data_IF_972198179482
#
_entry.id   IF_972198179482
#
_cell.length_a   1.000
_cell.length_b   1.000
_cell.length_c   1.000
_cell.angle_alpha   90.00
_cell.angle_beta   90.00
_cell.angle_gamma   90.00
#
_symmetry.space_group_name_H-M   'P 1'
#
loop_
_entity.id
_entity.type
_entity.pdbx_description
1 polymer ?
#
# COMPACT_ATOMS: atom_id res chain seq x y z
N UNK A 1 50.85 69.57 -35.72
CA UNK A 1 51.31 70.42 -37.58
C UNK A 1 51.28 69.79 -38.44
N UNK A 2 49.77 70.09 -39.20
CA UNK A 2 49.53 70.36 -40.31
C UNK A 2 47.87 70.06 -40.29
N UNK A 3 47.45 71.18 -40.63
CA UNK A 3 45.81 71.63 -40.51
C UNK A 3 45.03 71.32 -42.20
N UNK A 4 44.07 71.38 -42.45
CA UNK A 4 42.70 71.96 -43.46
C UNK A 4 42.30 70.77 -44.59
N UNK A 5 41.27 71.19 -44.36
CA UNK A 5 40.42 72.15 -45.00
C UNK A 5 38.37 71.65 -45.50
N UNK A 6 37.79 72.29 -45.01
CA UNK A 6 36.41 72.57 -45.24
C UNK A 6 36.75 73.08 -46.51
N UNK A 7 35.08 73.40 -47.77
CA UNK A 7 34.48 73.57 -46.68
C UNK A 7 32.85 73.40 -47.95
N UNK A 8 31.66 72.96 -47.42
CA UNK A 8 30.53 74.56 -48.39
C UNK A 8 29.47 74.13 -49.09
N UNK A 9 28.14 74.16 -48.62
CA UNK A 9 27.30 74.87 -50.04
C UNK A 9 26.18 74.08 -50.64
N UNK A 10 24.95 73.41 -50.30
CA UNK A 10 24.08 74.61 -49.36
C UNK A 10 22.70 74.63 -50.64
N UNK A 11 21.59 74.69 -49.86
CA UNK A 11 20.19 75.22 -50.18
C UNK A 11 19.43 74.53 -51.93
N UNK A 12 18.19 74.64 -51.48
CA UNK A 12 16.87 75.44 -51.10
C UNK A 12 15.70 74.66 -51.60
N UNK A 13 14.56 74.93 -50.57
CA UNK A 13 13.46 74.95 -50.56
C UNK A 13 12.31 74.05 -51.39
N UNK A 14 10.71 74.13 -50.88
CA UNK A 14 10.15 74.96 -50.80
C UNK A 14 8.88 73.95 -50.12
N UNK A 15 8.38 74.84 -48.61
CA UNK A 15 7.34 75.21 -48.45
C UNK A 15 6.01 74.39 -48.41
N UNK A 16 5.07 74.41 -47.40
CA UNK A 16 3.93 73.23 -47.31
C UNK A 16 3.20 73.63 -45.67
N UNK A 17 2.72 74.41 -45.72
CA UNK A 17 3.20 75.40 -44.34
C UNK A 17 1.48 75.36 -43.58
N UNK A 18 1.23 75.26 -42.49
CA UNK A 18 0.75 75.99 -41.34
C UNK A 18 -1.01 75.45 -41.44
N UNK A 19 -1.21 74.79 -39.98
CA UNK A 19 -2.05 75.83 -38.95
C UNK A 19 -1.87 74.75 -37.42
N UNK A 20 -1.29 75.61 -36.80
CA UNK A 20 -1.03 75.97 -35.90
C UNK A 20 -2.10 75.74 -34.01
N UNK A 21 -1.31 74.79 -33.19
CA UNK A 21 -0.14 75.35 -32.31
C UNK A 21 -1.40 76.14 -31.24
N UNK A 22 -1.62 75.24 -30.04
CA UNK A 22 -1.87 75.28 -28.83
C UNK A 22 -1.54 73.67 -27.61
N UNK A 23 -1.21 74.00 -26.56
CA UNK A 23 -0.93 72.95 -25.38
C UNK A 23 0.27 71.75 -26.17
N UNK A 24 1.60 72.16 -25.22
CA UNK A 24 2.10 71.48 -23.99
C UNK A 24 1.77 70.81 -23.13
N UNK A 25 2.43 69.28 -23.18
CA UNK A 25 3.24 68.69 -21.56
C UNK A 25 2.02 67.29 -22.31
N UNK A 26 3.20 66.23 -21.85
CA UNK A 26 2.58 64.91 -21.88
C UNK A 26 2.45 63.93 -22.94
N UNK A 27 3.35 63.43 -24.09
CA UNK A 27 2.96 62.51 -24.50
C UNK A 27 4.62 61.85 -24.88
N UNK A 28 5.22 60.70 -24.02
CA UNK A 28 6.20 60.39 -24.42
C UNK A 28 6.66 58.95 -22.86
N UNK A 29 5.64 58.48 -22.40
CA UNK A 29 6.11 57.51 -21.69
C UNK A 29 4.56 57.18 -21.18
N UNK A 30 4.23 56.46 -22.17
CA UNK A 30 3.56 54.89 -21.89
C UNK A 30 4.23 53.75 -22.63
N UNK A 31 3.68 52.57 -22.39
CA UNK A 31 3.88 51.42 -22.64
C UNK A 31 5.48 51.14 -22.62
N UNK A 32 6.12 51.04 -21.02
CA UNK A 32 6.16 49.22 -20.48
C UNK A 32 6.10 49.74 -19.33
N UNK A 33 5.01 49.52 -18.22
CA UNK A 33 5.28 49.21 -16.68
C UNK A 33 3.56 48.37 -16.94
N UNK A 34 3.37 47.38 -17.22
CA UNK A 34 2.63 46.27 -16.79
C UNK A 34 3.29 45.60 -15.15
N UNK A 35 2.56 45.92 -14.41
CA UNK A 35 2.91 45.75 -12.75
C UNK A 35 2.55 43.94 -12.78
N UNK A 36 3.62 43.35 -12.55
CA UNK A 36 3.87 42.26 -11.79
C UNK A 36 3.70 42.09 -10.79
N UNK A 37 2.33 42.17 -10.35
CA UNK A 37 1.77 42.46 -9.19
C UNK A 37 1.42 40.62 -9.43
N UNK A 38 2.47 39.63 -8.47
CA UNK A 38 2.82 38.54 -7.96
C UNK A 38 2.03 38.49 -6.92
N UNK A 39 0.89 38.16 -6.77
CA UNK A 39 -0.19 37.33 -5.94
C UNK A 39 0.45 36.19 -5.35
N UNK A 40 1.14 36.29 -5.01
CA UNK A 40 1.81 35.20 -4.30
C UNK A 40 0.28 34.59 -3.30
N UNK A 41 -0.46 34.03 -4.23
CA UNK A 41 -1.47 32.26 -3.91
C UNK A 41 -0.85 31.62 -3.08
N UNK A 42 -1.15 32.20 -1.35
CA UNK A 42 -0.34 30.93 -1.00
C UNK A 42 -0.87 29.35 -1.87
N UNK A 43 -0.14 28.74 -2.34
CA UNK A 43 -0.01 27.59 -2.61
C UNK A 43 -0.60 26.80 -1.69
N UNK A 44 -1.67 26.78 -1.37
CA UNK A 44 -2.62 25.35 -0.55
C UNK A 44 -1.90 24.18 -1.06
N UNK A 45 -0.95 23.98 -0.13
CA UNK A 45 -0.69 22.38 0.57
C UNK A 45 -1.96 21.54 0.25
N UNK A 46 -1.73 21.50 -1.12
CA UNK A 46 -3.08 19.72 -1.28
C UNK A 46 -2.63 18.90 -0.18
N UNK A 47 -3.69 19.03 0.67
CA UNK A 47 -3.06 18.49 2.03
C UNK A 47 -3.24 17.02 1.40
N UNK A 48 -2.42 16.24 0.74
CA UNK A 48 -2.45 14.76 0.23
C UNK A 48 -3.33 14.21 1.30
N UNK A 49 -4.80 13.04 1.11
CA UNK A 49 -4.65 12.02 1.82
C UNK A 49 -3.62 11.16 1.48
N UNK A 50 -2.93 10.49 2.45
CA UNK A 50 -1.69 9.60 2.81
C UNK A 50 -2.49 8.04 3.37
N UNK A 51 -2.72 6.89 2.61
CA UNK A 51 -2.81 5.71 2.98
C UNK A 51 -1.51 4.96 3.44
N UNK A 52 -1.20 4.78 4.92
CA UNK A 52 -0.15 3.80 5.15
C UNK A 52 0.12 2.52 4.61
N UNK A 53 1.19 2.43 4.75
CA UNK A 53 1.44 0.61 4.08
C UNK A 53 0.56 0.43 3.08
N UNK A 54 0.20 0.61 2.47
CA UNK A 54 -0.81 0.34 1.29
C UNK A 54 -2.00 -0.05 1.54
N UNK A 55 -2.53 -0.01 2.90
CA UNK A 55 -3.78 0.13 3.25
C UNK A 55 -4.81 0.80 2.80
N UNK A 56 -5.88 0.75 3.17
CA UNK A 56 -7.20 1.11 2.44
C UNK A 56 -7.53 2.45 3.27
N UNK A 57 -7.63 2.79 4.87
CA UNK A 57 -7.65 3.92 5.05
C UNK A 57 -6.59 5.13 5.09
N UNK A 58 -7.03 6.47 4.82
CA UNK A 58 -6.11 7.02 4.46
C UNK A 58 -6.69 8.05 5.20
N UNK A 59 -5.56 9.22 5.67
CA UNK A 59 -5.95 10.05 6.63
C UNK A 59 -4.72 11.38 5.97
N UNK A 60 -5.15 12.52 6.22
CA UNK A 60 -4.53 13.89 6.12
C UNK A 60 -3.65 14.28 7.28
N UNK A 61 -2.33 13.91 7.28
CA UNK A 61 -1.82 13.39 8.77
C UNK A 61 -1.53 15.02 9.06
N UNK A 62 -1.47 15.19 10.81
CA UNK A 62 -0.95 16.74 10.96
C UNK A 62 0.80 16.94 10.23
N UNK A 63 1.22 18.00 10.24
CA UNK A 63 2.19 18.56 10.11
C UNK A 63 3.38 18.17 10.43
N UNK A 64 4.69 17.24 10.26
CA UNK A 64 5.46 16.54 10.79
C UNK A 64 5.45 15.32 11.04
N UNK A 65 4.13 15.15 10.53
CA UNK A 65 4.32 13.55 10.82
C UNK A 65 4.43 12.29 9.28
N UNK A 66 5.30 11.84 9.34
CA UNK A 66 5.69 10.69 8.56
C UNK A 66 5.58 9.56 8.56
N UNK A 67 5.09 8.71 8.12
CA UNK A 67 4.95 7.07 7.54
C UNK A 67 6.41 6.70 7.81
N UNK A 68 5.50 5.04 8.60
CA UNK A 68 6.64 4.31 9.39
C UNK A 68 6.53 3.05 8.66
N UNK A 69 7.80 2.76 7.84
CA UNK A 69 7.89 1.58 7.10
C UNK A 69 7.30 0.10 7.87
N UNK A 70 6.40 -0.78 7.58
CA UNK A 70 5.83 -2.05 7.93
C UNK A 70 5.30 -1.47 9.03
N UNK A 71 4.37 -0.62 9.55
CA UNK A 71 3.38 -0.30 10.68
C UNK A 71 2.79 0.68 9.73
N UNK A 72 1.22 0.27 9.77
CA UNK A 72 0.08 1.02 8.79
C UNK A 72 -0.32 2.79 9.87
N UNK A 73 0.95 3.53 10.08
CA UNK A 73 1.01 4.47 10.73
C UNK A 73 1.80 6.00 10.48
N UNK A 74 1.88 6.76 11.41
CA UNK A 74 2.74 7.67 10.63
C UNK A 74 2.97 7.93 12.80
N UNK A 75 4.97 8.60 12.15
CA UNK A 75 5.18 9.14 13.41
C UNK A 75 5.95 10.41 13.53
N UNK A 76 5.85 11.29 14.63
CA UNK A 76 7.02 12.34 14.78
C UNK A 76 7.84 11.97 15.83
N UNK A 77 9.26 11.87 15.51
CA UNK A 77 9.75 11.57 16.44
C UNK A 77 10.61 12.23 17.18
N UNK A 78 10.49 13.48 17.14
CA UNK A 78 10.97 14.81 17.68
C UNK A 78 10.00 15.11 18.55
N UNK A 79 8.77 14.85 18.61
CA UNK A 79 7.19 15.53 19.33
C UNK A 79 7.08 14.25 20.21
N UNK A 80 7.54 12.67 19.72
CA UNK A 80 7.05 11.62 20.84
C UNK A 80 5.99 11.44 19.96
N UNK A 81 5.19 11.54 19.44
CA UNK A 81 3.83 11.96 18.83
C UNK A 81 3.64 10.47 17.33
N UNK A 82 2.88 9.91 17.62
CA UNK A 82 2.67 8.76 16.71
C UNK A 82 0.49 8.69 16.35
N UNK A 83 0.51 8.01 15.18
CA UNK A 83 -1.51 7.82 14.54
C UNK A 83 -0.64 6.32 13.82
N UNK A 84 -1.94 5.65 14.76
CA UNK A 84 -1.82 4.27 14.11
C UNK A 84 -3.22 3.63 13.32
N UNK A 85 -3.23 3.16 12.49
CA UNK A 85 -4.34 2.99 11.59
C UNK A 85 -4.56 1.48 11.91
N UNK A 86 -5.40 0.97 12.08
CA UNK A 86 -6.45 -0.27 12.31
C UNK A 86 -7.68 -0.94 11.04
N UNK A 87 -7.39 -1.45 10.41
CA UNK A 87 -8.49 -2.31 9.34
C UNK A 87 -9.08 -3.32 10.11
N UNK A 88 -10.22 -3.58 10.46
CA UNK A 88 -10.91 -4.45 11.13
C UNK A 88 -12.29 -4.99 10.15
N UNK A 89 -12.45 -5.76 10.63
CA UNK A 89 -14.15 -6.70 9.77
C UNK A 89 -15.00 -5.93 9.77
N UNK A 90 -16.09 -5.34 9.14
CA UNK A 90 -17.18 -4.24 8.79
C UNK A 90 -18.13 -4.49 10.03
N UNK A 91 -18.06 -5.70 10.82
CA UNK A 91 -18.73 -5.94 12.11
C UNK A 91 -18.25 -5.59 13.20
N UNK A 92 -17.09 -5.17 13.31
CA UNK A 92 -16.50 -4.88 14.31
C UNK A 92 -16.58 -2.96 14.64
N UNK A 93 -17.24 -2.56 13.93
CA UNK A 93 -18.09 -1.23 14.02
C UNK A 93 -18.84 -0.80 14.61
N UNK A 94 -20.36 -1.69 14.69
CA UNK A 94 -21.08 -1.77 15.64
C UNK A 94 -20.61 -2.70 17.09
N UNK A 95 -19.92 -3.62 17.10
CA UNK A 95 -19.83 -4.50 18.23
C UNK A 95 -19.43 -3.42 19.62
N UNK A 96 -18.20 -2.54 18.52
CA UNK A 96 -16.89 -2.01 19.20
C UNK A 96 -18.15 -0.89 19.97
N UNK A 97 -18.75 0.13 18.79
CA UNK A 97 -19.69 1.34 19.18
C UNK A 97 -20.93 0.94 20.12
N UNK A 98 -21.21 -0.38 20.07
CA UNK A 98 -22.59 -0.46 21.11
C UNK A 98 -21.27 -1.02 22.60
N UNK A 99 -20.12 -1.75 21.91
CA UNK A 99 -19.92 -2.31 23.64
C UNK A 99 -18.09 -1.74 24.31
N UNK A 100 -18.08 -0.20 23.47
CA UNK A 100 -17.24 0.08 23.56
C UNK A 100 -17.19 1.24 25.18
N UNK A 101 -17.22 -0.04 26.18
CA UNK A 101 -17.44 0.47 27.28
C UNK A 101 -16.22 1.45 28.26
N UNK A 102 -16.56 2.80 28.36
CA UNK A 102 -15.27 3.23 28.85
C UNK A 102 -14.43 2.56 30.20
N UNK A 103 -15.08 1.48 30.53
CA UNK A 103 -14.08 0.76 31.52
C UNK A 103 -13.08 -0.07 31.23
N UNK A 104 -13.52 -0.64 29.90
CA UNK A 104 -12.42 -1.55 29.42
C UNK A 104 -10.99 -0.55 28.96
N UNK A 105 -11.88 0.24 28.40
CA UNK A 105 -10.47 1.13 27.80
C UNK A 105 -9.81 1.81 28.90
N UNK A 106 -10.47 2.03 30.48
CA UNK A 106 -9.86 2.20 31.66
C UNK A 106 -9.11 1.39 32.06
N UNK A 107 -9.44 -0.10 32.12
CA UNK A 107 -8.38 -1.48 32.47
C UNK A 107 -7.11 -1.90 31.78
N UNK A 108 -6.97 -0.91 30.69
CA UNK A 108 -5.80 -0.83 29.14
C UNK A 108 -5.10 0.70 30.26
N UNK A 109 -5.57 1.42 31.24
CA UNK A 109 -5.12 3.11 31.52
C UNK A 109 -5.50 3.91 30.96
N UNK A 110 -6.34 4.06 29.94
CA UNK A 110 -6.89 5.23 28.99
C UNK A 110 -8.16 5.32 29.70
N UNK A 111 -7.91 6.75 30.21
CA UNK A 111 -9.29 7.08 30.61
C UNK A 111 -9.81 8.33 29.47
N UNK A 112 -10.85 8.14 29.14
CA UNK A 112 -11.50 8.72 28.06
C UNK A 112 -12.65 10.11 28.85
N UNK A 113 -12.31 10.96 28.18
CA UNK A 113 -12.99 12.45 28.83
C UNK A 113 -14.02 12.92 27.95
N UNK A 114 -13.96 12.61 26.71
CA UNK A 114 -15.15 13.10 25.56
C UNK A 114 -15.27 11.64 24.74
N UNK A 115 -16.52 11.40 24.21
CA UNK A 115 -17.20 10.45 23.67
C UNK A 115 -18.38 11.31 22.58
N UNK A 116 -17.90 11.27 21.10
CA UNK A 116 -18.54 12.13 20.23
C UNK A 116 -18.68 11.34 18.95
N UNK A 117 -19.88 11.27 18.70
CA UNK A 117 -20.55 10.88 17.65
C UNK A 117 -20.25 11.92 16.41
N UNK A 118 -19.40 11.51 15.19
CA UNK A 118 -19.26 12.28 14.57
C UNK A 118 -19.77 11.96 12.63
N UNK A 119 -19.25 12.59 11.66
CA UNK A 119 -19.84 12.09 10.38
C UNK A 119 -18.72 12.59 9.89
N UNK A 120 -17.93 11.77 9.24
CA UNK A 120 -16.93 11.95 8.44
C UNK A 120 -17.67 12.27 6.53
N UNK A 121 -16.32 12.32 5.75
CA UNK A 121 -16.25 12.48 4.32
C UNK A 121 -17.16 11.34 3.88
N UNK A 122 -18.24 11.50 2.60
CA UNK A 122 -19.45 10.57 1.94
C UNK A 122 -19.80 9.95 3.33
N UNK A 123 -20.20 10.93 4.50
CA UNK A 123 -21.42 10.60 5.11
C UNK A 123 -21.06 9.11 6.29
N UNK A 124 -20.13 9.06 5.85
CA UNK A 124 -19.31 7.48 6.94
C UNK A 124 -19.52 8.15 8.56
N UNK A 125 -20.06 7.05 9.45
CA UNK A 125 -20.77 7.39 10.53
C UNK A 125 -19.38 6.74 11.36
N UNK A 126 -18.69 7.86 12.68
CA UNK A 126 -17.69 7.83 13.19
C UNK A 126 -18.19 7.87 14.23
N UNK A 127 -17.44 7.49 15.61
CA UNK A 127 -16.93 7.69 16.84
C UNK A 127 -15.99 8.42 17.30
N UNK A 128 -15.90 9.09 18.30
CA UNK A 128 -14.41 10.04 18.17
C UNK A 128 -14.49 9.77 19.77
N UNK A 129 -13.30 9.42 20.47
CA UNK A 129 -13.18 9.66 21.15
C UNK A 129 -11.61 10.45 22.02
N UNK A 130 -11.71 11.12 22.96
CA UNK A 130 -10.73 11.66 23.92
C UNK A 130 -10.26 11.61 24.86
N UNK A 131 -9.09 11.60 25.30
CA UNK A 131 -8.64 11.58 27.08
C UNK A 131 -7.20 11.50 26.64
N UNK A 132 -7.12 10.52 28.02
CA UNK A 132 -5.60 10.41 28.32
C UNK A 132 -4.88 8.99 29.01
N UNK A 133 -4.16 8.40 28.76
CA UNK A 133 -3.46 7.03 28.96
C UNK A 133 -1.81 7.22 30.09
N UNK A 134 -2.47 6.97 31.05
CA UNK A 134 -1.44 7.14 32.34
C UNK A 134 -0.38 5.73 31.36
N UNK A 135 1.04 6.31 31.72
CA UNK A 135 2.14 5.52 31.70
C UNK A 135 3.47 6.00 32.13
N UNK A 136 3.63 5.02 33.24
CA UNK A 136 4.92 5.14 34.43
C UNK A 136 3.84 6.78 34.91
N UNK A 137 5.23 7.65 35.09
CA UNK A 137 4.92 8.83 35.39
C UNK A 137 4.40 10.15 34.85
N UNK A 138 4.32 9.52 33.19
CA UNK A 138 3.90 10.28 32.36
C UNK A 138 2.38 10.11 31.63
N UNK A 139 1.56 11.21 31.39
CA UNK A 139 0.39 11.05 30.39
C UNK A 139 0.61 10.83 29.05
N UNK A 140 -0.21 10.17 28.37
CA UNK A 140 -0.13 10.82 26.78
C UNK A 140 -1.63 11.40 26.25
N UNK A 141 -1.62 11.91 25.71
CA UNK A 141 -3.07 12.25 25.28
C UNK A 141 -3.07 11.58 24.43
N UNK A 142 -4.66 11.10 24.12
CA UNK A 142 -5.14 10.51 23.13
C UNK A 142 -6.27 10.36 22.55
N UNK A 143 -6.46 10.23 21.45
CA UNK A 143 -7.64 10.23 20.48
C UNK A 143 -7.88 8.60 19.76
N UNK A 144 -8.84 8.74 19.89
CA UNK A 144 -9.44 7.63 19.35
C UNK A 144 -10.63 7.55 17.97
N UNK A 145 -10.40 7.27 17.03
CA UNK A 145 -11.61 7.24 16.01
C UNK A 145 -12.12 6.34 15.56
N UNK A 146 -13.05 5.52 15.96
CA UNK A 146 -13.99 4.21 15.02
C UNK A 146 -14.66 4.40 14.12
N UNK A 147 -14.15 4.51 12.67
CA UNK A 147 -14.96 4.45 11.67
C UNK A 147 -15.85 3.83 10.94
N UNK A 148 -16.79 3.59 10.67
CA UNK A 148 -17.95 2.24 9.87
C UNK A 148 -17.99 2.55 7.98
N UNK A 149 -16.83 2.32 7.69
CA UNK A 149 -16.71 1.78 6.26
C UNK A 149 -17.52 1.24 5.59
N UNK A 150 -17.75 1.31 4.30
CA UNK A 150 -18.91 0.30 3.46
C UNK A 150 -17.95 -1.01 4.03
N UNK A 151 -16.75 -1.10 3.57
CA UNK A 151 -16.73 -2.79 3.38
C UNK A 151 -15.88 -3.54 4.64
N UNK A 152 -15.31 -2.44 5.55
CA UNK A 152 -14.69 -2.74 6.62
C UNK A 152 -14.56 -1.42 7.96
N UNK A 153 -14.40 -1.99 9.07
CA UNK A 153 -14.31 -0.65 10.42
C UNK A 153 -12.43 -0.13 10.28
N UNK A 154 -12.60 1.36 10.82
CA UNK A 154 -11.17 1.72 10.62
C UNK A 154 -11.01 2.59 11.85
N UNK A 155 -10.03 2.09 12.58
CA UNK A 155 -9.60 2.39 13.88
C UNK A 155 -8.39 3.56 13.98
N UNK A 156 -8.06 4.81 13.90
CA UNK A 156 -7.30 5.82 13.97
C UNK A 156 -7.14 6.12 15.36
N UNK A 157 -5.66 5.89 15.71
CA UNK A 157 -5.24 6.01 17.16
C UNK A 157 -4.19 7.29 17.04
N UNK A 158 -4.40 8.06 17.83
CA UNK A 158 -3.68 9.73 17.71
C UNK A 158 -2.98 9.31 19.14
N UNK A 159 -1.38 9.86 19.54
CA UNK A 159 -1.25 9.69 20.91
C UNK A 159 0.47 10.51 21.19
N UNK A 160 0.45 11.46 21.66
CA UNK A 160 1.83 11.84 22.30
C UNK A 160 1.47 12.45 23.42
N UNK A 161 3.01 12.45 24.36
CA UNK A 161 3.02 13.13 25.59
C UNK A 161 2.13 14.82 25.51
N UNK A 162 1.97 15.42 26.37
CA UNK A 162 1.38 16.53 26.73
C UNK A 162 2.18 17.95 26.59
N UNK A 163 3.33 17.99 26.62
CA UNK A 163 4.47 18.65 26.07
C UNK A 163 4.88 18.69 24.63
N UNK A 164 3.75 17.95 23.86
CA UNK A 164 3.50 18.38 22.40
C UNK A 164 2.46 18.85 22.23
N UNK A 165 1.58 19.14 23.14
CA UNK A 165 0.61 20.59 22.87
C UNK A 165 0.96 21.11 22.35
N UNK A 166 1.86 21.99 21.89
CA UNK A 166 2.09 22.79 21.64
C UNK A 166 2.13 22.95 19.60
N UNK A 167 2.82 21.73 19.68
CA UNK A 167 3.28 21.43 18.60
C UNK A 167 1.58 20.62 17.53
N UNK A 168 1.20 19.87 18.52
CA UNK A 168 -0.26 19.12 17.85
C UNK A 168 -1.90 19.46 18.70
N UNK A 169 -2.30 20.98 18.58
CA UNK A 169 -3.08 21.44 19.32
C UNK A 169 -4.13 20.26 19.15
N UNK A 170 -5.09 20.13 19.85
CA UNK A 170 -6.41 19.31 19.78
C UNK A 170 -7.21 19.19 18.91
N UNK A 171 -7.32 20.75 18.32
CA UNK A 171 -8.22 21.24 17.48
C UNK A 171 -7.41 20.50 16.05
N UNK A 172 -6.59 20.26 15.64
CA UNK A 172 -5.29 20.11 14.13
C UNK A 172 -5.30 18.47 14.35
N UNK A 173 -5.28 17.93 15.52
CA UNK A 173 -5.51 16.50 15.55
C UNK A 173 -6.69 16.44 15.44
N UNK A 174 -8.01 16.61 15.95
CA UNK A 174 -9.60 16.27 15.30
C UNK A 174 -10.03 16.68 13.88
N UNK A 175 -9.21 17.72 13.30
CA UNK A 175 -9.18 18.16 11.97
C UNK A 175 -8.17 17.34 11.17
N UNK A 176 -7.44 16.42 11.42
CA UNK A 176 -6.80 15.58 10.76
C UNK A 176 -7.58 14.57 11.11
N UNK A 177 -8.19 13.97 12.53
CA UNK A 177 -8.90 12.44 12.21
C UNK A 177 -9.90 12.86 11.35
N UNK A 178 -11.27 14.07 11.40
CA UNK A 178 -12.09 14.10 10.33
C UNK A 178 -11.43 14.18 8.56
N UNK A 179 -10.28 13.92 8.47
CA UNK A 179 -10.00 13.57 6.91
C UNK A 179 -9.54 12.05 6.70
N UNK A 180 -10.60 11.68 7.58
CA UNK A 180 -10.31 9.73 7.27
C UNK A 180 -11.36 9.40 6.44
N UNK A 181 -10.81 8.67 5.53
CA UNK A 181 -11.05 8.16 4.06
C UNK A 181 -11.36 6.71 3.87
N UNK A 182 -11.91 6.34 3.41
CA UNK A 182 -11.58 5.06 2.69
C UNK A 182 -11.40 4.78 1.37
N UNK A 183 -10.97 3.97 0.79
CA UNK A 183 -10.82 3.76 -0.45
C UNK A 183 -10.88 1.92 -0.29
N UNK A 184 -11.51 1.50 -1.60
CA UNK A 184 -11.86 -0.04 -2.00
C UNK A 184 -10.85 -0.83 -1.65
N UNK A 185 -10.74 -1.67 -1.12
CA UNK A 185 -9.48 -2.65 -1.46
C UNK A 185 -9.00 -3.15 -2.25
N UNK A 186 -7.68 -3.46 -2.91
CA UNK A 186 -7.36 -3.72 -4.14
C UNK A 186 -7.95 -4.70 -5.22
N UNK A 187 -8.67 -5.08 -6.20
CA UNK A 187 -9.26 -6.25 -6.60
C UNK A 187 -8.48 -7.53 -6.47
N UNK A 188 -8.97 -8.64 -6.48
CA UNK A 188 -7.54 -9.71 -7.14
C UNK A 188 -6.88 -9.39 -8.04
N UNK A 189 -7.19 -9.04 -9.13
CA UNK A 189 -6.77 -8.65 -10.07
C UNK A 189 -5.93 -7.75 -10.10
N UNK A 190 -6.03 -6.37 -9.66
CA UNK A 190 -4.94 -5.35 -9.32
C UNK A 190 -3.70 -6.27 -8.60
N UNK A 191 -4.05 -7.05 -7.47
CA UNK A 191 -2.87 -7.76 -6.14
C UNK A 191 -2.30 -8.73 -7.43
N UNK A 192 -2.76 -9.64 -8.51
CA UNK A 192 -2.22 -10.37 -9.33
C UNK A 192 -1.36 -9.67 -10.52
N UNK A 193 -1.79 -8.44 -10.62
CA UNK A 193 -1.00 -7.68 -11.63
C UNK A 193 0.33 -6.96 -10.95
N UNK A 194 0.38 -6.97 -9.91
CA UNK A 194 1.50 -6.80 -8.88
C UNK A 194 2.73 -7.85 -9.08
N UNK A 195 2.29 -9.15 -9.10
CA UNK A 195 2.97 -10.04 -9.18
C UNK A 195 4.44 -10.47 -10.48
N UNK A 196 5.49 -10.54 -9.56
CA UNK A 196 6.29 -10.64 -10.97
C UNK A 196 6.06 -11.95 -11.55
N UNK A 197 4.78 -12.54 -11.79
CA UNK A 197 4.60 -13.59 -12.80
C UNK A 197 3.09 -13.40 -12.76
N UNK A 198 2.56 -14.17 -14.45
CA UNK A 198 1.29 -14.40 -14.54
C UNK A 198 0.63 -15.96 -14.28
N UNK A 199 -0.14 -15.92 -14.37
CA UNK A 199 -1.31 -17.05 -14.48
C UNK A 199 -2.22 -16.94 -15.62
N UNK A 200 -2.10 -17.92 -16.15
CA UNK A 200 -3.22 -17.87 -17.25
C UNK A 200 -4.18 -18.83 -17.12
N UNK A 201 -3.98 -20.36 -17.61
CA UNK A 201 -5.20 -21.18 -17.00
C UNK A 201 -5.26 -21.55 -15.80
N UNK A 202 -6.07 -21.65 -14.66
CA UNK A 202 -6.24 -22.17 -13.40
C UNK A 202 -6.39 -23.48 -13.52
N UNK A 203 -6.72 -24.26 -14.60
CA UNK A 203 -7.18 -25.33 -14.11
C UNK A 203 -8.20 -26.00 -13.36
N UNK A 204 -9.34 -25.30 -13.09
CA UNK A 204 -10.07 -25.44 -12.18
C UNK A 204 -9.95 -24.76 -10.73
N UNK A 205 -8.58 -24.40 -10.36
CA UNK A 205 -8.55 -23.57 -9.41
C UNK A 205 -8.92 -21.97 -8.97
N UNK A 206 -9.26 -21.76 -8.48
CA UNK A 206 -9.77 -20.28 -7.69
C UNK A 206 -8.60 -19.68 -7.10
N UNK A 207 -8.41 -18.31 -7.14
CA UNK A 207 -7.45 -17.54 -6.48
C UNK A 207 -7.89 -17.23 -4.82
N UNK A 208 -7.47 -17.75 -3.76
CA UNK A 208 -7.76 -18.18 -2.39
C UNK A 208 -7.28 -16.61 -1.90
N UNK A 209 -6.11 -16.55 -2.09
CA UNK A 209 -5.40 -15.69 -1.59
C UNK A 209 -3.66 -14.87 -2.24
N UNK A 210 -4.00 -13.51 -2.59
CA UNK A 210 -2.08 -13.12 -2.63
C UNK A 210 -1.50 -12.91 -2.01
N UNK A 211 -0.86 -12.82 -1.14
CA UNK A 211 0.68 -12.94 -0.35
C UNK A 211 1.29 -11.77 -0.63
N UNK A 212 1.58 -10.36 -0.38
CA UNK A 212 2.41 -9.26 -0.82
C UNK A 212 2.03 -9.60 -1.93
N UNK A 213 3.67 -9.47 -2.36
CA UNK A 213 3.96 -9.23 -3.87
C UNK A 213 4.37 -10.24 -4.45
N UNK A 214 4.75 -11.32 -3.59
CA UNK A 214 5.33 -12.30 -3.89
C UNK A 214 4.52 -13.84 -4.53
N UNK A 215 3.84 -13.76 -4.08
CA UNK A 215 3.45 -15.39 -3.56
C UNK A 215 1.25 -15.20 -4.03
N UNK A 216 0.80 -16.33 -4.27
CA UNK A 216 -0.19 -16.95 -4.40
C UNK A 216 -1.15 -18.38 -4.07
N UNK A 217 -1.60 -18.19 -3.64
CA UNK A 217 -2.68 -19.10 -2.77
C UNK A 217 -3.10 -19.39 -3.57
N UNK A 218 -3.53 -20.71 -4.17
CA UNK A 218 -5.23 -21.12 -5.23
C UNK A 218 -5.81 -22.13 -4.27
N UNK A 219 -6.99 -22.26 -4.53
CA UNK A 219 -7.73 -23.71 -4.27
C UNK A 219 -8.58 -24.50 -5.04
N UNK A 220 -9.04 -25.41 -4.99
CA UNK A 220 -10.11 -25.79 -5.66
C UNK A 220 -11.70 -25.91 -5.03
N UNK A 221 -11.58 -25.20 -3.60
CA UNK A 221 -12.64 -24.72 -2.55
C UNK A 221 -13.52 -23.44 -3.54
N UNK A 222 -14.73 -23.61 -2.92
CA UNK A 222 -15.98 -22.15 -3.19
C UNK A 222 -15.04 -20.84 -2.97
N UNK A 223 -15.23 -20.18 -3.87
CA UNK A 223 -14.36 -18.50 -3.61
C UNK A 223 -15.63 -17.82 -2.79
N UNK A 224 -14.36 -17.25 -2.14
CA UNK A 224 -14.60 -16.52 -0.92
C UNK A 224 -14.52 -17.24 0.48
N UNK A 225 -14.13 -18.54 0.21
CA UNK A 225 -13.47 -19.23 1.86
C UNK A 225 -12.49 -18.28 2.27
N UNK A 226 -11.92 -18.46 3.29
CA UNK A 226 -10.65 -17.55 3.82
C UNK A 226 -9.39 -18.26 4.16
N UNK A 227 -9.54 -20.01 4.17
CA UNK A 227 -8.73 -21.12 4.80
C UNK A 227 -9.07 -22.53 3.83
N UNK A 228 -8.14 -23.40 3.36
CA UNK A 228 -8.71 -24.22 2.69
C UNK A 228 -9.56 -25.23 3.24
N UNK A 229 -10.58 -25.62 3.04
CA UNK A 229 -11.42 -26.56 3.24
C UNK A 229 -11.32 -28.04 2.77
N UNK A 230 -10.82 -27.87 1.67
CA UNK A 230 -10.23 -28.75 0.62
C UNK A 230 -8.68 -29.12 1.07
N UNK A 231 -8.32 -30.29 1.09
CA UNK A 231 -6.72 -30.78 1.57
C UNK A 231 -6.38 -30.36 0.03
N UNK A 232 -6.48 -29.79 -1.14
CA UNK A 232 -6.13 -29.81 -2.30
C UNK A 232 -5.91 -28.11 -2.59
N UNK A 233 -4.83 -27.54 -2.16
CA UNK A 233 -3.82 -26.19 -2.60
C UNK A 233 -3.09 -26.52 -3.98
N UNK A 234 -3.02 -25.10 -4.25
CA UNK A 234 -1.49 -25.15 -5.20
C UNK A 234 -1.12 -23.54 -4.88
N UNK A 235 0.14 -23.33 -4.14
CA UNK A 235 1.08 -22.18 -4.14
C UNK A 235 1.85 -21.72 -5.51
N UNK A 236 2.25 -20.86 -5.73
CA UNK A 236 2.77 -20.33 -6.67
C UNK A 236 3.60 -19.04 -5.39
N UNK A 237 5.29 -18.87 -5.52
CA UNK A 237 5.58 -18.05 -5.03
C UNK A 237 7.02 -18.02 -6.09
N UNK A 238 7.23 -16.83 -5.94
CA UNK A 238 8.88 -16.10 -6.17
C UNK A 238 10.01 -15.99 -4.96
N UNK A 239 10.61 -16.54 -5.51
CA UNK A 239 12.68 -16.70 -4.46
C UNK A 239 13.48 -16.15 -5.01
N UNK A 240 14.06 -14.56 -4.37
CA UNK A 240 14.55 -14.02 -5.40
C UNK A 240 16.40 -14.75 -5.43
N UNK A 241 16.86 -14.22 -6.40
CA UNK A 241 18.42 -14.83 -6.63
C UNK A 241 18.95 -15.75 -7.69
N UNK A 242 19.98 -16.05 -8.09
CA UNK A 242 19.98 -16.98 -8.80
C UNK A 242 20.71 -18.14 -8.31
N UNK A 243 20.21 -19.62 -8.58
CA UNK A 243 20.70 -20.85 -7.70
C UNK A 243 21.76 -21.31 -8.80
N UNK A 244 22.90 -21.48 -8.13
CA UNK A 244 23.79 -22.47 -8.44
C UNK A 244 23.13 -23.90 -9.40
N UNK A 245 23.81 -24.21 -10.02
CA UNK A 245 23.18 -25.76 -10.53
C UNK A 245 23.30 -27.03 -9.96
N UNK A 246 24.68 -26.79 -9.10
CA UNK A 246 25.28 -27.57 -8.14
C UNK A 246 24.41 -28.05 -6.90
N UNK A 247 23.69 -26.66 -6.83
CA UNK A 247 22.99 -26.11 -5.33
C UNK A 247 21.23 -26.67 -5.26
N UNK A 248 20.83 -26.39 -6.99
CA UNK A 248 19.70 -26.51 -7.50
C UNK A 248 18.79 -28.12 -6.44
N UNK A 249 19.45 -29.25 -6.77
CA UNK A 249 18.70 -30.03 -5.84
C UNK A 249 18.64 -29.62 -3.81
N UNK A 250 19.69 -29.47 -3.58
CA UNK A 250 19.68 -28.93 -2.27
C UNK A 250 18.69 -27.86 -1.96
N UNK A 251 18.22 -26.84 -2.75
CA UNK A 251 17.29 -26.18 -2.65
C UNK A 251 15.99 -26.52 -2.55
N UNK A 252 15.34 -27.51 -3.49
CA UNK A 252 14.47 -28.21 -3.80
C UNK A 252 14.24 -29.50 -2.51
N UNK A 253 14.86 -29.73 -2.17
CA UNK A 253 14.94 -30.54 -0.63
C UNK A 253 14.67 -29.61 0.49
N UNK A 254 15.25 -28.76 0.73
CA UNK A 254 14.54 -27.66 1.64
C UNK A 254 13.93 -27.19 1.17
N UNK A 255 13.23 -26.78 -0.27
CA UNK A 255 12.36 -25.83 -0.31
C UNK A 255 10.38 -27.21 -0.10
N UNK A 256 10.63 -27.93 -0.26
CA UNK A 256 9.79 -29.17 -0.37
C UNK A 256 9.23 -29.45 1.35
N UNK A 257 10.16 -28.99 2.44
CA UNK A 257 9.92 -29.33 3.80
C UNK A 257 9.59 -28.07 4.43
N UNK A 258 9.21 -26.99 3.62
CA UNK A 258 8.41 -25.53 3.95
C UNK A 258 7.48 -25.81 3.40
N UNK A 259 6.68 -26.71 3.07
CA UNK A 259 5.44 -26.59 2.69
C UNK A 259 4.44 -26.32 3.81
N UNK A 260 3.57 -25.10 3.85
CA UNK A 260 2.50 -24.57 5.16
C UNK A 260 1.39 -26.36 4.73
N UNK A 261 1.29 -26.40 6.82
CA UNK A 261 -0.33 -27.49 6.69
C UNK A 261 -0.14 -28.55 6.38
N UNK A 262 1.03 -29.32 6.24
CA UNK A 262 1.40 -30.55 6.44
C UNK A 262 2.52 -30.94 7.54
N UNK A 263 2.65 -32.08 8.09
CA UNK A 263 4.08 -32.74 8.27
C UNK A 263 4.17 -34.40 8.39
N UNK A 264 5.38 -34.44 8.85
CA UNK A 264 5.96 -36.18 8.02
C UNK A 264 6.28 -36.14 7.11
N UNK A 265 6.34 -35.47 5.87
CA UNK A 265 6.53 -35.25 4.74
C UNK A 265 7.96 -36.42 4.34
N UNK A 266 7.97 -36.99 3.59
CA UNK A 266 8.71 -37.82 3.05
C UNK A 266 8.86 -37.97 1.57
N UNK A 267 10.12 -37.67 1.28
CA UNK A 267 9.94 -37.34 -0.26
C UNK A 267 10.14 -38.93 -1.06
N UNK A 268 9.12 -39.15 -2.20
CA UNK A 268 8.88 -40.79 -2.66
C UNK A 268 9.93 -40.74 -4.02
N UNK A 269 9.60 -39.55 -4.93
CA UNK A 269 10.57 -39.54 -5.84
C UNK A 269 10.86 -38.16 -6.52
N UNK A 270 11.62 -37.91 -7.82
CA UNK A 270 11.79 -36.93 -8.44
C UNK A 270 13.28 -36.15 -9.24
N UNK A 271 13.50 -34.93 -9.37
CA UNK A 271 14.65 -35.06 -10.17
C UNK A 271 14.49 -33.20 -10.71
N UNK A 272 15.68 -33.48 -11.14
CA UNK A 272 15.53 -32.46 -12.30
C UNK A 272 15.22 -32.54 -13.71
N UNK A 273 14.04 -31.69 -14.41
CA UNK A 273 13.39 -31.58 -15.42
C UNK A 273 13.43 -29.81 -15.82
N UNK A 274 12.62 -30.10 -16.98
CA UNK A 274 12.24 -28.62 -17.56
C UNK A 274 10.97 -28.28 -17.27
N UNK A 275 10.85 -26.75 -16.76
CA UNK A 275 9.61 -26.29 -16.74
C UNK A 275 9.22 -24.77 -17.38
N UNK A 276 8.45 -24.69 -18.55
CA UNK A 276 8.43 -23.98 -19.37
C UNK A 276 9.51 -23.79 -19.82
N UNK A 277 10.50 -24.83 -20.26
CA UNK A 277 11.76 -24.78 -20.98
C UNK A 277 12.51 -24.22 -20.37
N UNK A 278 12.94 -23.91 -19.11
CA UNK A 278 13.76 -23.21 -17.92
C UNK A 278 14.23 -24.84 -17.25
N UNK A 279 15.68 -24.80 -16.86
CA UNK A 279 15.97 -26.06 -15.88
C UNK A 279 15.15 -25.64 -14.77
N UNK A 280 14.53 -26.93 -14.13
CA UNK A 280 13.63 -27.38 -12.93
C UNK A 280 14.17 -28.04 -12.08
N UNK A 281 13.40 -28.09 -11.02
CA UNK A 281 13.49 -29.64 -9.99
C UNK A 281 11.93 -30.45 -9.50
N UNK A 282 11.43 -31.51 -9.80
CA UNK A 282 10.38 -31.86 -9.66
C UNK A 282 10.55 -32.76 -8.10
N UNK A 283 9.91 -32.71 -6.79
CA UNK A 283 9.71 -33.66 -6.18
C UNK A 283 8.50 -33.90 -5.39
N UNK A 284 8.33 -35.13 -5.75
CA UNK A 284 7.01 -35.45 -4.98
C UNK A 284 7.19 -36.40 -3.96
N UNK A 285 6.38 -35.91 -2.73
CA UNK A 285 6.56 -36.66 -1.30
C UNK A 285 5.21 -36.91 -0.85
N UNK A 286 4.97 -37.83 -0.24
CA UNK A 286 4.03 -38.61 0.80
C UNK A 286 3.96 -37.29 2.24
N UNK A 287 2.74 -37.04 2.62
CA UNK A 287 2.92 -36.26 3.54
C UNK A 287 1.59 -36.63 4.64
N UNK A 288 1.21 -35.79 6.02
CA UNK A 288 -0.04 -36.18 6.70
C UNK A 288 -0.42 -34.40 6.49
N UNK A 289 -1.71 -34.24 6.53
CA UNK A 289 -2.24 -32.97 6.75
C UNK A 289 -2.19 -32.63 8.15
N UNK A 290 -1.88 -31.18 8.71
CA UNK A 290 -1.72 -30.78 9.98
C UNK A 290 -2.73 -30.88 10.75
N UNK A 291 -3.75 -30.50 10.28
CA UNK A 291 -5.18 -30.36 10.95
C UNK A 291 -5.84 -31.93 11.37
N UNK A 292 -6.09 -32.72 10.06
CA UNK A 292 -6.92 -33.65 10.20
C UNK A 292 -6.27 -34.85 9.82
N UNK A 293 -4.68 -35.13 10.47
CA UNK A 293 -3.90 -36.52 10.43
C UNK A 293 -4.01 -37.15 9.08
N UNK A 294 -5.01 -36.94 7.61
CA UNK A 294 -5.07 -37.59 6.87
C UNK A 294 -4.14 -37.42 5.66
N UNK A 295 -3.70 -38.70 5.10
CA UNK A 295 -3.07 -38.71 4.02
C UNK A 295 -2.94 -37.86 2.65
N UNK A 296 -1.83 -37.21 2.63
CA UNK A 296 -1.88 -36.17 1.15
C UNK A 296 -0.65 -36.54 0.80
N UNK A 297 -0.77 -35.94 -0.38
CA UNK A 297 0.89 -36.09 -1.08
C UNK A 297 0.59 -34.29 -1.89
N UNK A 298 2.42 -34.51 -2.13
CA UNK A 298 3.40 -32.92 -2.34
C UNK A 298 3.41 -33.27 -3.61
N UNK A 299 3.59 -32.11 -4.64
CA UNK A 299 4.10 -32.28 -5.62
C UNK A 299 5.15 -30.76 -5.78
N UNK A 300 6.55 -30.56 -5.35
CA UNK A 300 7.06 -29.40 -5.61
C UNK A 300 7.32 -29.29 -6.93
N UNK A 301 7.22 -28.20 -7.39
CA UNK A 301 8.02 -27.71 -8.69
C UNK A 301 8.95 -26.64 -8.74
N UNK A 302 10.22 -26.51 -8.89
CA UNK A 302 11.31 -25.20 -9.15
C UNK A 302 11.46 -25.14 -10.75
N UNK A 303 11.30 -23.81 -10.83
CA UNK A 303 11.72 -23.49 -12.39
C UNK A 303 12.60 -22.04 -11.61
N UNK A 304 14.14 -22.45 -12.45
CA UNK A 304 15.47 -21.40 -12.01
C UNK A 304 15.92 -20.13 -13.47
N UNK A 305 15.36 -19.37 -12.97
CA UNK A 305 15.81 -18.22 -13.56
C UNK A 305 17.16 -17.57 -13.56
N UNK A 306 17.29 -16.27 -13.67
CA UNK A 306 18.60 -15.21 -13.86
C UNK A 306 18.20 -14.46 -12.86
N UNK A 307 17.23 -14.04 -12.47
CA UNK A 307 16.79 -12.69 -11.43
C UNK A 307 15.95 -13.45 -10.32
N UNK A 308 15.89 -14.75 -10.21
CA UNK A 308 15.02 -15.14 -9.19
C UNK A 308 14.74 -17.09 -9.60
N UNK A 309 14.05 -17.81 -8.74
CA UNK A 309 12.95 -18.81 -8.84
C UNK A 309 12.03 -18.45 -8.64
N UNK A 310 11.11 -19.55 -9.86
CA UNK A 310 9.92 -19.84 -9.08
C UNK A 310 9.63 -21.31 -8.31
N UNK A 311 8.75 -21.10 -7.26
CA UNK A 311 8.48 -22.30 -6.48
C UNK A 311 6.53 -22.59 -6.57
N UNK A 312 6.47 -23.72 -7.50
CA UNK A 312 4.93 -24.17 -7.25
C UNK A 312 5.07 -25.30 -6.65
N UNK A 313 3.84 -25.61 -5.70
CA UNK A 313 3.34 -26.45 -4.79
C UNK A 313 2.13 -26.84 -4.71
N UNK A 314 2.09 -27.70 -5.12
CA UNK A 314 0.55 -28.50 -4.99
C UNK A 314 0.65 -29.93 -3.94
N UNK A 315 -0.98 -29.03 -3.12
CA UNK A 315 -0.89 -30.64 -2.30
C UNK A 315 -2.44 -31.25 -2.41
N UNK A 316 -3.03 -32.33 -2.43
CA UNK A 316 -3.95 -32.93 -2.38
C UNK A 316 -4.35 -33.62 -1.78
N UNK A 317 -5.36 -34.69 -1.52
CA UNK A 317 -5.68 -36.18 -0.96
C UNK A 317 -5.02 -36.98 -1.62
N UNK A 318 -4.07 -38.14 -0.89
CA UNK A 318 -3.61 -39.31 -1.25
C UNK A 318 -4.38 -39.41 -2.54
N UNK A 319 -5.75 -40.34 -1.81
CA UNK A 319 -6.54 -40.99 -2.93
C UNK A 319 -7.40 -40.59 -4.06
N UNK A 320 -7.41 -38.96 -4.02
CA UNK A 320 -7.13 -37.93 -5.70
C UNK A 320 -6.13 -37.44 -5.92
N UNK A 321 -4.50 -37.78 -5.77
CA UNK A 321 -3.70 -37.27 -6.20
C UNK A 321 -3.27 -37.19 -7.52
N UNK A 322 -3.35 -38.21 -8.31
CA UNK A 322 -3.52 -38.60 -9.87
C UNK A 322 -4.45 -37.28 -10.75
N UNK A 323 -5.77 -37.24 -10.28
CA UNK A 323 -6.25 -36.59 -11.09
C UNK A 323 -5.53 -35.20 -10.91
N UNK A 324 -5.80 -34.62 -9.71
CA UNK A 324 -5.26 -33.26 -9.21
C UNK A 324 -3.73 -32.61 -9.38
N UNK A 325 -2.95 -34.04 -9.85
CA UNK A 325 -1.45 -33.98 -10.36
C UNK A 325 -1.56 -33.57 -11.41
N UNK A 326 -2.74 -34.10 -12.61
CA UNK A 326 -3.09 -33.72 -13.79
C UNK A 326 -3.20 -32.28 -13.76
N UNK A 327 -4.19 -31.49 -13.21
CA UNK A 327 -4.72 -30.37 -12.88
C UNK A 327 -3.15 -29.33 -12.46
N UNK A 328 -2.69 -30.04 -11.51
CA UNK A 328 -1.54 -29.18 -11.39
C UNK A 328 -0.52 -28.80 -11.36
N UNK A 329 -0.24 -29.67 -12.90
CA UNK A 329 0.53 -29.65 -13.89
C UNK A 329 0.27 -28.73 -15.02
N UNK A 330 -1.16 -29.09 -15.14
CA UNK A 330 -1.46 -27.62 -16.17
C UNK A 330 -1.35 -26.26 -15.80
N UNK A 331 -1.85 -26.40 -13.91
CA UNK A 331 -1.73 -25.02 -13.60
C UNK A 331 -0.32 -24.78 -13.86
N UNK A 332 0.76 -24.87 -13.63
CA UNK A 332 2.59 -25.11 -13.19
C UNK A 332 2.96 -24.61 -14.74
N UNK A 333 2.05 -25.40 -15.63
CA UNK A 333 2.92 -25.11 -17.21
C UNK A 333 1.98 -23.69 -17.35
N UNK A 334 1.03 -22.82 -16.79
CA UNK A 334 -0.35 -21.76 -17.13
C UNK A 334 1.15 -20.80 -16.23
N UNK A 335 2.11 -21.21 -15.36
CA UNK A 335 3.12 -19.96 -14.94
C UNK A 335 3.96 -19.28 -15.58
N UNK A 336 4.00 -17.84 -15.45
CA UNK A 336 5.27 -17.54 -16.50
C UNK A 336 6.07 -16.45 -15.11
N UNK A 337 7.56 -16.27 -15.43
CA UNK A 337 7.82 -15.26 -15.01
C UNK A 337 7.90 -14.21 -15.60
N UNK A 338 7.71 -13.25 -14.81
CA UNK A 338 7.84 -12.14 -16.03
C UNK A 338 9.40 -10.88 -16.04
#
# INVERSE_FOLDING_TARGET
MNPQKEPSYGFRKLEGLRMRLVARLAASVAAVALSLIVLGLPASAQTKTIFANDGTIGIVPPEGMVTVPGVPGFQDRAASASILVLEMPKRAYTEITANFASEELQKQGVTVEQRRDVTLADGVPALLLKGFQTVGAGALKKWILIAGGKDQTGMVTVQFPEAASARYPDATVEKALETVVFRAPPSTEEMLAKLPFTLRDLAGYTVMKVVGTSAVLLTKDEAGETEPKSQSFFIVAVGPGEIREDEREGVAKRAISSVPGIKELRIERGGPLRVGGQPGFELIGNALDQQSDQPVKVAQWLSFGRNGYLRMVGVAPTENFDADYGAMRALRDGVTLR
#
